data_IF_422539347608
#
_entry.id   IF_422539347608
#
_cell.length_a   1.000
_cell.length_b   1.000
_cell.length_c   1.000
_cell.angle_alpha   90.00
_cell.angle_beta   90.00
_cell.angle_gamma   90.00
#
_symmetry.space_group_name_H-M   'P 1'
#
loop_
_entity.id
_entity.type
_entity.pdbx_description
1 polymer ?
#
# COMPACT_ATOMS: atom_id res chain seq x y z
N UNK A 1 -20.26 54.19 -18.58
CA UNK A 1 -21.06 52.61 -18.82
C UNK A 1 -20.15 52.09 -20.25
N UNK A 2 -19.59 51.18 -19.26
CA UNK A 2 -19.00 49.92 -20.60
C UNK A 2 -19.44 48.53 -20.70
N UNK A 3 -19.90 48.09 -20.99
CA UNK A 3 -20.74 46.57 -21.43
C UNK A 3 -19.34 45.65 -21.74
N UNK A 4 -19.12 44.75 -20.99
CA UNK A 4 -18.41 43.77 -21.16
C UNK A 4 -19.22 42.68 -21.90
N UNK A 5 -19.06 42.17 -23.33
CA UNK A 5 -19.04 41.47 -24.14
C UNK A 5 -18.23 39.74 -23.75
N UNK A 6 -18.79 39.09 -23.34
CA UNK A 6 -18.25 37.98 -22.73
C UNK A 6 -17.92 37.28 -24.36
N UNK A 7 -17.30 37.07 -24.68
CA UNK A 7 -17.01 35.56 -25.95
C UNK A 7 -17.24 34.56 -25.35
N UNK A 8 -17.12 33.31 -25.37
CA UNK A 8 -17.07 32.04 -25.46
C UNK A 8 -16.11 31.40 -26.85
N UNK A 9 -15.08 31.02 -25.81
CA UNK A 9 -14.00 30.39 -26.68
C UNK A 9 -14.61 28.79 -27.22
N UNK A 10 -15.33 28.49 -28.37
CA UNK A 10 -15.79 27.02 -28.65
C UNK A 10 -14.85 26.61 -29.35
N UNK A 11 -14.60 25.31 -28.38
CA UNK A 11 -13.65 23.72 -28.41
C UNK A 11 -13.43 23.05 -29.69
N UNK A 12 -13.76 23.56 -31.22
CA UNK A 12 -13.75 23.13 -32.37
C UNK A 12 -12.78 23.79 -32.97
N UNK A 13 -12.04 25.31 -32.35
CA UNK A 13 -11.47 26.49 -33.19
C UNK A 13 -9.42 25.84 -32.51
N UNK A 14 -9.41 24.73 -32.04
CA UNK A 14 -8.33 24.34 -31.77
C UNK A 14 -7.68 23.31 -32.23
N UNK A 15 -8.19 22.57 -33.64
CA UNK A 15 -8.02 21.27 -33.82
C UNK A 15 -7.10 21.96 -35.60
N UNK A 16 -7.12 23.22 -35.60
CA UNK A 16 -6.85 23.13 -37.35
C UNK A 16 -5.72 23.78 -37.68
N UNK A 17 -4.75 24.42 -36.45
CA UNK A 17 -2.99 24.88 -37.07
C UNK A 17 -2.49 23.84 -36.22
N UNK A 18 -1.79 23.17 -36.97
CA UNK A 18 -0.10 22.34 -36.63
C UNK A 18 0.09 21.52 -37.67
N UNK A 19 0.06 21.65 -39.02
CA UNK A 19 0.97 20.51 -40.08
C UNK A 19 1.98 21.63 -40.66
N UNK A 20 2.91 21.72 -40.19
CA UNK A 20 4.82 22.21 -41.13
C UNK A 20 5.44 21.36 -40.87
N UNK A 21 5.84 20.43 -41.91
CA UNK A 21 7.12 19.66 -41.80
C UNK A 21 8.20 20.29 -41.15
N UNK A 22 8.82 19.39 -40.75
CA UNK A 22 10.29 19.91 -40.64
C UNK A 22 11.23 18.30 -40.31
N UNK A 23 12.17 18.50 -41.66
CA UNK A 23 13.46 17.48 -41.54
C UNK A 23 13.76 16.96 -40.61
N UNK A 24 14.23 15.40 -41.05
CA UNK A 24 14.61 14.43 -40.28
C UNK A 24 16.20 14.55 -40.14
N UNK A 25 17.00 14.88 -39.23
CA UNK A 25 18.34 14.84 -39.34
C UNK A 25 18.65 14.21 -38.38
N UNK A 26 18.93 12.24 -38.80
CA UNK A 26 19.18 11.47 -37.42
C UNK A 26 21.02 11.51 -37.15
N UNK A 27 21.35 11.50 -36.25
CA UNK A 27 22.73 11.78 -35.58
C UNK A 27 22.20 10.16 -33.94
N UNK A 28 23.43 9.68 -34.47
CA UNK A 28 23.35 8.73 -33.36
C UNK A 28 23.72 8.81 -32.26
N UNK A 29 23.38 9.50 -31.49
CA UNK A 29 23.46 9.79 -29.65
C UNK A 29 23.18 8.63 -28.94
N UNK A 30 24.50 7.66 -28.75
CA UNK A 30 23.86 6.75 -27.46
C UNK A 30 23.75 7.33 -26.31
N UNK A 31 22.77 7.78 -26.01
CA UNK A 31 22.24 8.29 -24.45
C UNK A 31 22.45 7.63 -22.94
N UNK A 32 23.45 7.50 -22.69
CA UNK A 32 23.72 6.77 -21.40
C UNK A 32 22.66 7.54 -20.44
N UNK A 33 21.65 6.79 -20.22
CA UNK A 33 20.94 6.86 -19.02
C UNK A 33 21.51 6.61 -17.93
N UNK A 34 22.32 7.92 -17.29
CA UNK A 34 22.36 7.39 -16.16
C UNK A 34 21.84 7.26 -15.11
N UNK A 35 21.61 5.89 -14.41
CA UNK A 35 20.55 5.31 -13.45
C UNK A 35 21.11 6.52 -12.48
N UNK A 36 20.08 7.35 -11.56
CA UNK A 36 20.65 7.94 -10.65
C UNK A 36 20.46 7.04 -9.24
N UNK A 37 21.25 6.61 -8.96
CA UNK A 37 21.05 5.63 -7.82
C UNK A 37 21.00 6.78 -6.10
N UNK A 38 19.29 6.18 -6.35
CA UNK A 38 18.88 7.23 -4.99
C UNK A 38 20.05 6.87 -3.56
N UNK A 39 20.93 7.20 -3.17
CA UNK A 39 21.55 7.22 -1.88
C UNK A 39 21.12 6.90 -0.59
N UNK A 40 19.73 6.00 -0.56
CA UNK A 40 18.93 5.60 0.48
C UNK A 40 18.74 3.93 0.56
N UNK A 41 19.23 3.33 -0.36
CA UNK A 41 19.06 2.02 -0.18
C UNK A 41 19.67 1.67 0.76
N UNK A 42 19.12 0.81 1.73
CA UNK A 42 19.55 0.25 2.66
C UNK A 42 20.63 -0.96 2.59
N UNK A 43 21.82 -1.08 3.40
CA UNK A 43 22.38 -2.32 2.99
C UNK A 43 21.43 -3.88 3.04
N UNK A 44 19.99 -3.83 3.76
CA UNK A 44 18.96 -4.88 3.67
C UNK A 44 18.49 -5.14 2.29
N UNK A 45 18.27 -3.83 1.29
CA UNK A 45 17.25 -3.89 0.06
C UNK A 45 19.29 -4.23 -0.93
N UNK A 46 20.13 -3.82 -0.86
CA UNK A 46 21.37 -4.27 -1.38
C UNK A 46 21.63 -5.76 -1.12
N UNK A 47 21.93 -6.48 0.11
CA UNK A 47 21.88 -7.90 0.06
C UNK A 47 20.71 -8.96 -0.80
N UNK A 48 19.46 -8.26 -0.35
CA UNK A 48 18.58 -8.49 -1.20
C UNK A 48 18.45 -8.78 -2.90
N UNK A 49 19.14 -7.15 -3.19
CA UNK A 49 19.03 -7.47 -4.72
C UNK A 49 19.66 -8.26 -5.47
N UNK A 50 20.88 -8.76 -4.59
CA UNK A 50 22.22 -9.63 -4.99
C UNK A 50 21.66 -11.48 -5.12
N UNK A 51 20.53 -11.22 -4.19
CA UNK A 51 20.00 -12.66 -4.30
C UNK A 51 19.60 -13.19 -5.42
N UNK A 52 18.89 -12.02 -6.24
CA UNK A 52 17.37 -12.33 -7.38
C UNK A 52 18.32 -13.18 -8.60
N UNK A 53 19.96 -13.39 -8.68
CA UNK A 53 20.28 -13.37 -9.90
C UNK A 53 20.70 -14.78 -10.03
N UNK A 54 20.86 -15.41 -8.89
CA UNK A 54 21.14 -17.14 -8.93
C UNK A 54 19.93 -17.45 -9.23
N UNK A 55 20.23 -18.67 -10.05
CA UNK A 55 19.39 -19.27 -10.94
C UNK A 55 18.83 -20.77 -9.98
N UNK A 56 17.80 -20.62 -9.57
CA UNK A 56 17.17 -21.62 -9.41
C UNK A 56 17.16 -23.22 -9.43
N UNK A 57 17.54 -23.61 -8.61
CA UNK A 57 17.40 -25.36 -8.68
C UNK A 57 16.25 -25.98 -8.82
N UNK A 58 15.85 -27.16 -9.95
CA UNK A 58 14.95 -27.65 -10.20
C UNK A 58 14.26 -27.78 -8.88
N UNK A 59 12.21 -27.35 -8.72
CA UNK A 59 11.49 -27.92 -8.41
C UNK A 59 11.40 -28.94 -7.50
N UNK A 60 11.83 -28.13 -5.88
CA UNK A 60 11.22 -29.10 -4.90
C UNK A 60 9.34 -28.09 -4.90
N UNK A 61 8.43 -29.12 -4.54
CA UNK A 61 6.54 -28.37 -4.95
C UNK A 61 7.42 -28.21 -3.11
N UNK A 62 8.13 -26.92 -2.99
CA UNK A 62 7.69 -26.39 -1.60
C UNK A 62 6.25 -26.17 -1.19
N UNK A 63 5.79 -27.19 -0.27
CA UNK A 63 4.23 -27.01 0.52
C UNK A 63 3.92 -25.48 0.97
N UNK A 64 2.94 -24.98 -0.07
CA UNK A 64 2.51 -23.98 0.90
C UNK A 64 2.69 -23.66 2.20
N UNK A 65 2.85 -22.32 2.60
CA UNK A 65 3.01 -22.35 4.53
C UNK A 65 1.98 -22.51 4.69
N UNK A 66 1.87 -22.98 6.09
CA UNK A 66 0.62 -23.47 6.78
C UNK A 66 -0.11 -21.81 6.42
N UNK A 67 -1.59 -22.01 6.79
CA UNK A 67 -2.00 -21.10 6.89
C UNK A 67 -2.27 -21.13 7.95
N UNK A 68 -1.82 -19.68 8.62
CA UNK A 68 -1.80 -19.86 10.52
C UNK A 68 -3.27 -19.66 10.81
N UNK A 69 -3.58 -20.67 11.64
CA UNK A 69 -4.77 -20.99 12.46
C UNK A 69 -5.10 -20.36 13.41
N UNK A 70 -5.85 -19.43 13.49
CA UNK A 70 -6.03 -18.21 14.40
C UNK A 70 -7.07 -18.74 15.35
N UNK A 71 -7.00 -18.69 16.70
CA UNK A 71 -7.60 -18.97 17.42
C UNK A 71 -8.78 -18.32 16.66
N UNK A 72 -10.10 -19.30 17.39
CA UNK A 72 -11.37 -18.59 16.85
C UNK A 72 -11.60 -16.99 17.88
N UNK A 73 -11.12 -17.32 18.86
CA UNK A 73 -11.42 -15.90 19.97
C UNK A 73 -10.92 -14.51 19.06
N UNK A 74 -9.70 -14.72 18.76
CA UNK A 74 -8.84 -14.04 17.58
C UNK A 74 -10.14 -13.35 16.17
N UNK A 75 -10.58 -14.55 14.98
CA UNK A 75 -11.24 -14.46 14.48
C UNK A 75 -12.53 -13.61 14.76
N UNK A 76 -12.93 -13.96 16.09
CA UNK A 76 -14.47 -13.46 16.23
C UNK A 76 -13.72 -11.72 16.55
N UNK A 77 -12.82 -11.45 17.37
CA UNK A 77 -12.55 -9.98 17.71
C UNK A 77 -12.48 -9.50 16.32
N UNK A 78 -11.57 -9.72 15.13
CA UNK A 78 -11.98 -9.32 14.11
C UNK A 78 -12.71 -8.72 13.45
N UNK A 79 -14.13 -9.27 13.45
CA UNK A 79 -15.39 -9.53 13.12
C UNK A 79 -16.15 -8.28 13.81
N UNK A 80 -15.84 -8.41 14.72
CA UNK A 80 -16.49 -7.85 15.64
C UNK A 80 -16.03 -6.21 15.50
N UNK A 81 -14.39 -5.78 15.24
CA UNK A 81 -13.55 -4.98 15.23
C UNK A 81 -14.47 -4.34 14.24
N UNK A 82 -14.55 -4.94 12.93
CA UNK A 82 -15.03 -4.73 11.53
C UNK A 82 -16.16 -4.20 11.79
N UNK A 83 -17.43 -5.04 12.30
CA UNK A 83 -18.45 -4.28 12.08
C UNK A 83 -18.12 -2.90 13.47
N UNK A 84 -18.19 -2.88 14.18
CA UNK A 84 -17.74 -1.60 14.77
C UNK A 84 -17.57 -0.21 14.04
N UNK A 85 -15.91 -0.58 13.59
CA UNK A 85 -15.83 0.47 12.50
C UNK A 85 -16.58 0.54 11.28
N UNK A 86 -17.07 0.08 11.18
CA UNK A 86 -18.42 -0.05 9.74
C UNK A 86 -19.48 1.09 10.37
N UNK A 87 -20.33 0.96 11.44
CA UNK A 87 -21.16 1.33 12.13
C UNK A 87 -20.58 3.09 12.35
N UNK A 88 -19.25 2.80 12.76
CA UNK A 88 -18.74 4.18 13.06
C UNK A 88 -17.93 4.90 11.73
N UNK A 89 -18.01 4.38 10.58
CA UNK A 89 -17.65 5.08 9.23
C UNK A 89 -19.27 5.40 8.35
N UNK A 90 -20.09 4.71 8.96
CA UNK A 90 -21.37 5.17 8.43
C UNK A 90 -21.05 4.77 6.79
N UNK A 91 -21.87 6.14 6.22
CA UNK A 91 -22.13 6.31 4.47
C UNK A 91 -20.95 6.78 4.06
N UNK A 92 -20.25 7.07 4.94
CA UNK A 92 -18.81 7.38 4.03
C UNK A 92 -18.00 5.73 3.15
N UNK A 93 -18.25 5.05 4.36
CA UNK A 93 -17.95 3.82 3.44
C UNK A 93 -19.03 3.29 2.37
N UNK A 94 -18.85 3.19 1.17
CA UNK A 94 -20.10 2.38 0.27
C UNK A 94 -20.25 1.23 -0.12
N UNK A 95 -19.20 0.45 0.44
CA UNK A 95 -19.16 -1.04 0.15
C UNK A 95 -18.41 -1.86 1.49
N UNK A 96 -19.33 -2.19 1.91
CA UNK A 96 -19.08 -2.76 3.47
C UNK A 96 -19.09 -4.21 3.13
N UNK A 97 -19.03 -5.13 2.02
CA UNK A 97 -19.02 -6.41 2.00
C UNK A 97 -17.59 -7.20 2.27
N UNK A 98 -16.23 -6.25 2.50
CA UNK A 98 -14.64 -6.60 3.14
C UNK A 98 -14.38 -5.46 3.86
N UNK A 99 -13.63 -5.64 4.87
CA UNK A 99 -12.96 -5.14 5.91
C UNK A 99 -11.25 -5.20 5.94
N UNK A 100 -10.64 -4.48 5.67
CA UNK A 100 -9.43 -5.02 5.83
C UNK A 100 -9.22 -3.95 7.66
N UNK A 101 -8.27 -5.02 8.01
CA UNK A 101 -7.50 -4.70 9.43
C UNK A 101 -6.15 -4.95 9.33
N UNK A 102 -5.07 -3.72 9.97
CA UNK A 102 -4.13 -4.45 9.98
C UNK A 102 -3.92 -4.65 11.80
N UNK A 103 -3.53 -5.32 12.26
CA UNK A 103 -2.94 -5.74 13.95
C UNK A 103 -1.70 -5.63 13.66
N UNK A 104 -1.35 -4.25 14.49
CA UNK A 104 0.14 -3.54 14.97
C UNK A 104 1.04 -4.15 15.92
N UNK A 105 -0.46 -4.87 16.78
CA UNK A 105 0.50 -5.31 17.92
C UNK A 105 1.63 -6.72 18.04
N UNK A 106 0.78 -7.51 16.40
CA UNK A 106 1.59 -8.68 16.33
C UNK A 106 3.18 -8.11 15.15
N UNK A 107 3.77 -9.08 14.97
CA UNK A 107 5.28 -8.96 14.40
C UNK A 107 5.13 -8.68 13.55
N UNK A 108 6.26 -8.21 12.52
CA UNK A 108 5.63 -8.20 10.77
C UNK A 108 5.94 -9.59 10.05
N UNK A 109 6.73 -10.25 10.97
CA UNK A 109 6.78 -11.98 10.31
C UNK A 109 6.31 -12.54 10.51
N UNK A 110 4.79 -12.03 11.20
CA UNK A 110 3.09 -12.69 11.27
C UNK A 110 2.65 -12.02 9.95
N UNK A 111 1.51 -12.70 9.42
CA UNK A 111 0.34 -12.18 8.59
C UNK A 111 -0.57 -11.58 9.58
N UNK A 112 -0.79 -10.28 9.62
CA UNK A 112 -1.29 -9.43 10.84
C UNK A 112 -2.07 -8.50 9.72
N UNK A 113 -2.35 -8.41 8.35
CA UNK A 113 -3.47 -7.83 7.45
C UNK A 113 -4.65 -8.80 7.21
N UNK A 114 -5.49 -8.57 7.58
CA UNK A 114 -6.87 -9.45 7.70
C UNK A 114 -7.59 -8.70 6.69
N UNK A 115 -8.61 -9.34 5.67
CA UNK A 115 -9.63 -9.38 4.87
C UNK A 115 -10.63 -9.90 5.72
N UNK A 116 -11.51 -9.01 6.00
CA UNK A 116 -12.71 -9.85 6.88
C UNK A 116 -13.91 -9.86 6.13
N UNK A 117 -14.92 -10.66 5.42
CA UNK A 117 -16.03 -10.83 4.51
C UNK A 117 -16.44 -11.03 5.93
N UNK A 118 -17.94 -9.52 5.05
CA UNK A 118 -18.33 -9.08 6.15
C UNK A 118 -19.91 -10.35 5.93
N UNK A 119 -20.36 -10.99 5.12
CA UNK A 119 -21.18 -11.59 4.64
C UNK A 119 -20.89 -13.38 5.09
N UNK A 120 -19.73 -13.81 5.10
CA UNK A 120 -19.78 -15.42 5.43
C UNK A 120 -18.54 -15.15 6.79
N UNK A 121 -18.25 -14.24 7.21
CA UNK A 121 -17.38 -13.78 8.37
C UNK A 121 -15.82 -14.69 7.76
N UNK A 122 -15.75 -15.32 6.86
CA UNK A 122 -14.11 -15.56 6.41
C UNK A 122 -12.82 -14.45 6.16
N UNK A 123 -12.08 -14.95 6.92
CA UNK A 123 -11.25 -14.52 7.45
C UNK A 123 -9.65 -14.37 6.46
N UNK A 124 -9.06 -13.74 5.38
CA UNK A 124 -7.55 -14.07 4.67
C UNK A 124 -6.41 -13.12 5.59
N UNK A 125 -5.61 -13.72 5.92
CA UNK A 125 -4.64 -13.22 6.57
C UNK A 125 -3.07 -12.74 5.74
N UNK A 126 -2.52 -11.76 5.85
CA UNK A 126 -1.24 -11.41 4.91
C UNK A 126 -0.16 -10.87 5.73
N UNK A 127 0.99 -10.58 5.55
CA UNK A 127 1.96 -10.04 5.97
C UNK A 127 1.74 -8.34 5.18
N UNK A 128 1.85 -7.30 5.98
CA UNK A 128 2.10 -6.07 5.72
C UNK A 128 3.19 -5.60 6.21
N UNK A 129 4.46 -4.53 5.96
CA UNK A 129 4.58 -3.50 6.39
C UNK A 129 4.32 -2.44 6.81
N UNK A 130 4.97 -1.94 8.15
CA UNK A 130 4.61 -0.67 8.66
C UNK A 130 5.81 0.18 7.98
N UNK A 131 5.74 1.30 8.23
CA UNK A 131 6.69 2.77 8.57
C UNK A 131 8.35 2.74 9.15
N UNK A 132 9.53 2.70 8.66
CA UNK A 132 10.46 3.11 9.20
C UNK A 132 10.12 3.78 10.45
N UNK A 133 9.71 5.04 10.73
CA UNK A 133 9.65 5.79 11.36
C UNK A 133 8.51 4.96 12.58
N UNK A 134 7.67 4.05 12.23
CA UNK A 134 6.83 3.47 13.61
C UNK A 134 7.62 2.17 14.35
N UNK A 135 9.42 1.76 14.07
CA UNK A 135 10.39 1.08 14.35
C UNK A 135 11.75 1.10 13.68
N UNK A 136 11.93 2.01 14.80
CA UNK A 136 13.59 2.91 13.82
C UNK A 136 14.44 1.70 14.48
N UNK A 137 14.33 0.24 15.19
CA UNK A 137 15.07 -0.59 15.45
C UNK A 137 15.18 -1.34 14.36
N UNK A 138 14.54 -1.56 13.39
CA UNK A 138 13.95 -2.60 12.92
C UNK A 138 14.13 -3.64 13.27
N UNK A 139 12.98 -4.01 14.46
CA UNK A 139 12.98 -5.51 15.23
C UNK A 139 11.91 -6.29 15.00
N UNK A 140 10.93 -5.58 13.89
CA UNK A 140 10.04 -6.12 13.44
C UNK A 140 8.46 -5.87 13.83
N UNK A 141 8.35 -5.11 15.21
CA UNK A 141 7.38 -4.36 16.02
C UNK A 141 7.36 -3.24 16.28
N UNK A 142 6.00 -2.52 15.49
CA UNK A 142 5.67 -1.43 15.52
C UNK A 142 5.37 -0.99 17.17
N UNK A 143 6.22 0.36 17.13
CA UNK A 143 6.31 1.07 18.48
C UNK A 143 5.86 2.32 18.86
N UNK A 144 5.50 3.16 17.62
CA UNK A 144 4.26 3.88 17.46
C UNK A 144 3.79 4.32 16.12
N UNK A 145 2.47 5.11 16.34
CA UNK A 145 1.81 5.32 15.43
C UNK A 145 2.40 6.93 15.28
N UNK A 146 2.24 7.45 14.05
CA UNK A 146 2.21 8.75 13.83
C UNK A 146 1.21 9.63 12.94
N UNK A 147 0.93 10.84 13.13
CA UNK A 147 0.15 11.42 11.94
C UNK A 147 1.20 12.23 10.99
N UNK A 148 2.13 12.83 11.53
CA UNK A 148 2.95 13.88 11.80
C UNK A 148 3.58 13.78 10.04
N UNK A 149 3.85 14.47 9.30
CA UNK A 149 4.40 14.82 7.85
C UNK A 149 5.78 14.72 7.84
N UNK A 150 6.54 13.47 7.37
CA UNK A 150 7.88 13.48 7.62
C UNK A 150 7.93 12.45 8.50
N UNK A 151 7.57 11.87 9.74
CA UNK A 151 7.47 11.34 10.40
C UNK A 151 7.90 9.83 9.97
N UNK A 152 7.70 9.00 8.57
CA UNK A 152 7.65 7.82 7.72
C UNK A 152 7.10 6.96 9.03
N UNK A 153 6.42 7.01 10.10
CA UNK A 153 5.37 6.21 10.52
C UNK A 153 4.39 6.08 10.20
N UNK A 154 3.69 4.78 10.24
CA UNK A 154 1.98 4.39 9.83
C UNK A 154 1.56 4.84 10.99
N UNK A 155 0.43 5.63 10.51
CA UNK A 155 -0.86 6.24 11.59
C UNK A 155 -1.47 5.21 11.24
N UNK A 156 -2.78 5.36 13.11
CA UNK A 156 -3.86 4.47 13.42
C UNK A 156 -4.96 4.91 13.13
N UNK A 157 -5.77 4.23 13.19
CA UNK A 157 -7.41 4.76 12.96
C UNK A 157 -8.04 3.92 11.78
N UNK A 158 -8.85 4.38 10.75
CA UNK A 158 -9.85 4.42 10.20
C UNK A 158 -9.51 4.55 8.72
N UNK A 159 -9.39 4.46 7.73
CA UNK A 159 -9.33 5.01 6.47
C UNK A 159 -10.57 4.70 5.35
N UNK A 160 -10.67 5.15 4.65
CA UNK A 160 -11.30 4.95 3.38
C UNK A 160 -10.80 4.28 2.45
N UNK A 161 -10.42 3.26 1.77
CA UNK A 161 -10.11 3.22 0.67
C UNK A 161 -10.42 4.10 -0.88
N UNK A 162 -9.42 4.76 -1.43
CA UNK A 162 -10.24 5.16 -2.54
C UNK A 162 -9.90 4.73 -4.02
N UNK A 163 -9.42 5.28 -4.99
CA UNK A 163 -9.34 4.58 -6.44
C UNK A 163 -7.77 4.53 -6.89
N UNK A 164 -7.77 3.44 -7.22
CA UNK A 164 -6.20 2.77 -7.31
C UNK A 164 -5.77 3.47 -8.24
N UNK A 165 -4.44 3.93 -8.55
CA UNK A 165 -3.42 4.61 -9.10
C UNK A 165 -2.00 4.16 -9.61
N UNK A 166 -1.61 4.62 -10.82
CA UNK A 166 0.15 4.14 -11.24
C UNK A 166 0.75 5.18 -10.69
N UNK A 167 1.75 5.07 -9.88
CA UNK A 167 2.98 5.54 -8.76
C UNK A 167 4.05 5.55 -9.01
N UNK A 168 4.82 5.73 -7.95
CA UNK A 168 6.20 5.50 -8.09
C UNK A 168 6.37 3.70 -7.53
N UNK A 169 5.50 3.79 -6.97
CA UNK A 169 5.51 2.00 -6.36
C UNK A 169 5.20 1.08 -7.23
N UNK A 170 4.48 1.52 -8.60
CA UNK A 170 3.29 0.39 -9.22
C UNK A 170 2.00 1.21 -9.23
N UNK A 171 1.17 -0.15 -9.43
CA UNK A 171 0.15 0.21 -9.17
C UNK A 171 -0.29 0.51 -7.14
N UNK A 172 -0.80 1.08 -6.65
CA UNK A 172 -1.59 1.66 -5.90
C UNK A 172 -2.70 2.71 -5.47
N UNK A 173 -3.35 1.93 -4.29
CA UNK A 173 -4.59 2.03 -3.60
C UNK A 173 -4.31 3.67 -2.20
N UNK A 174 -5.10 4.34 -3.01
CA UNK A 174 -5.13 5.51 -2.04
C UNK A 174 -5.68 5.64 -0.66
N UNK A 175 -5.67 6.09 0.42
CA UNK A 175 -5.91 5.93 1.40
C UNK A 175 -6.19 7.44 1.88
N UNK A 176 -7.67 7.48 2.28
CA UNK A 176 -8.27 8.69 3.09
C UNK A 176 -8.29 8.26 4.55
N UNK A 177 -7.12 9.25 5.16
CA UNK A 177 -7.86 9.31 6.49
C UNK A 177 -8.97 9.12 6.83
N UNK A 178 -9.67 8.49 8.14
CA UNK A 178 -11.16 9.40 8.90
C UNK A 178 -10.96 9.55 9.93
N UNK A 179 -9.92 9.70 10.58
CA UNK A 179 -9.73 10.09 12.19
C UNK A 179 -8.85 11.03 12.30
N UNK A 180 -8.87 11.83 13.56
CA UNK A 180 -7.30 12.56 14.46
C UNK A 180 -6.24 12.05 13.80
N UNK A 181 -6.25 10.59 14.00
CA UNK A 181 -4.78 9.89 14.20
C UNK A 181 -4.21 10.16 12.78
N UNK A 182 -4.82 10.06 11.41
CA UNK A 182 -4.94 9.73 10.64
C UNK A 182 -5.09 10.70 9.12
N UNK A 183 -5.58 12.05 9.71
CA UNK A 183 -6.18 12.87 8.92
C UNK A 183 -5.34 13.19 7.76
N UNK A 184 -4.18 13.22 8.30
CA UNK A 184 -3.04 13.76 6.67
C UNK A 184 -2.59 12.43 6.09
N UNK A 185 -3.71 11.24 6.31
CA UNK A 185 -2.70 10.37 4.81
C UNK A 185 -2.84 10.55 3.82
N UNK A 186 -3.45 11.26 2.98
CA UNK A 186 -3.48 12.02 1.59
C UNK A 186 -2.45 12.78 1.01
N UNK A 187 -2.05 13.85 2.50
CA UNK A 187 -1.23 14.81 2.33
C UNK A 187 0.70 13.61 2.54
N UNK A 188 0.06 12.48 3.40
CA UNK A 188 1.85 11.86 3.63
C UNK A 188 1.55 10.76 2.41
N UNK A 189 0.90 11.12 1.63
CA UNK A 189 1.05 10.01 0.46
C UNK A 189 0.64 8.77 1.28
N UNK A 190 0.39 8.08 2.18
CA UNK A 190 -0.16 6.78 2.39
C UNK A 190 -0.98 6.37 1.86
N UNK A 191 -0.39 4.95 1.15
CA UNK A 191 -1.32 4.38 0.30
C UNK A 191 -0.97 2.69 0.64
N UNK A 192 -1.85 1.53 0.22
CA UNK A 192 -1.34 0.33 -0.04
C UNK A 192 -0.75 0.31 -1.36
N UNK A 193 0.39 -0.45 -1.17
CA UNK A 193 1.38 -0.98 -2.60
C UNK A 193 2.14 -2.50 -2.65
N UNK A 194 2.41 -2.65 -3.65
CA UNK A 194 2.98 -3.83 -3.37
C UNK A 194 4.55 -3.47 -2.93
N UNK A 195 5.49 -4.62 -2.65
CA UNK A 195 6.82 -4.20 -2.39
C UNK A 195 7.64 -5.43 -1.74
N UNK A 196 8.62 -5.44 -3.31
CA UNK A 196 9.82 -6.70 -3.01
C UNK A 196 10.20 -7.21 -1.34
N UNK A 197 10.06 -6.16 -0.54
CA UNK A 197 10.76 -6.23 0.59
C UNK A 197 9.58 -6.94 1.66
N UNK A 198 8.80 -7.30 1.42
CA UNK A 198 7.70 -8.45 1.76
C UNK A 198 7.48 -8.95 1.32
N UNK A 199 8.03 -10.50 1.90
CA UNK A 199 8.10 -11.68 1.53
C UNK A 199 8.04 -12.49 2.36
N UNK A 200 7.41 -13.89 2.50
CA UNK A 200 7.60 -15.25 3.73
C UNK A 200 8.76 -15.48 4.07
N UNK A 201 9.82 -15.54 2.83
CA UNK A 201 11.06 -15.68 2.72
C UNK A 201 11.57 -14.71 3.95
N UNK A 202 11.56 -13.63 3.68
CA UNK A 202 12.54 -12.36 4.42
C UNK A 202 12.17 -12.86 6.42
N UNK A 203 10.57 -13.26 6.51
CA UNK A 203 10.00 -13.01 7.35
C UNK A 203 10.17 -14.54 8.21
N UNK A 204 10.92 -15.72 7.44
CA UNK A 204 11.48 -16.70 8.02
C UNK A 204 12.51 -16.81 7.92
N UNK A 205 13.52 -15.81 7.08
CA UNK A 205 15.00 -15.72 7.53
C UNK A 205 15.16 -14.85 8.75
N UNK A 206 14.71 -13.28 8.61
CA UNK A 206 15.11 -12.90 9.34
C UNK A 206 14.28 -12.56 10.36
N UNK A 207 12.90 -13.36 10.90
CA UNK A 207 11.96 -12.58 12.11
C UNK A 207 11.01 -11.46 11.64
N UNK A 208 11.72 -10.96 10.41
CA UNK A 208 10.62 -10.19 10.01
C UNK A 208 10.76 -9.30 8.33
N UNK A 209 10.19 -8.47 7.67
CA UNK A 209 10.45 -8.23 6.84
C UNK A 209 10.38 -6.89 6.54
N UNK A 210 10.91 -5.94 5.79
CA UNK A 210 11.25 -4.51 5.45
C UNK A 210 9.72 -3.69 5.94
N UNK A 211 10.16 -2.21 5.60
CA UNK A 211 9.61 -1.30 6.22
C UNK A 211 8.97 -0.18 5.23
N UNK A 212 7.95 0.38 5.50
CA UNK A 212 7.34 1.52 4.10
C UNK A 212 8.33 2.62 4.29
N UNK A 213 7.82 3.86 4.25
CA UNK A 213 7.93 5.92 4.73
C UNK A 213 6.27 6.09 5.32
N UNK A 214 5.49 4.60 6.02
CA UNK A 214 4.46 4.87 6.63
C UNK A 214 2.95 4.08 6.22
N UNK A 215 3.52 4.00 4.66
CA UNK A 215 2.54 3.18 3.60
C UNK A 215 2.30 1.63 4.72
N UNK A 216 1.00 0.95 3.76
CA UNK A 216 0.62 -0.61 3.90
C UNK A 216 1.12 -1.32 2.71
N UNK A 217 2.50 -2.12 3.10
CA UNK A 217 3.38 -2.57 1.53
C UNK A 217 3.14 -3.57 1.82
N UNK A 218 2.38 -5.06 0.60
CA UNK A 218 2.65 -5.97 0.95
C UNK A 218 3.14 -6.86 -0.36
N UNK A 219 3.34 -8.04 -0.23
CA UNK A 219 3.68 -8.64 -1.51
C UNK A 219 2.99 -8.52 -2.69
N UNK A 220 3.88 -8.93 -3.94
CA UNK A 220 2.69 -8.48 -5.38
C UNK A 220 1.83 -9.26 -5.13
N UNK A 221 1.53 -10.53 -5.24
CA UNK A 221 0.59 -11.62 -4.99
C UNK A 221 0.09 -11.20 -3.96
N UNK A 222 0.22 -10.67 -2.48
CA UNK A 222 -0.83 -9.92 -1.69
C UNK A 222 -1.58 -8.84 -1.99
N UNK A 223 -1.27 -8.23 -2.88
CA UNK A 223 -1.44 -6.80 -2.80
C UNK A 223 -2.48 -6.77 -4.42
N UNK A 224 -1.94 -8.02 -4.96
CA UNK A 224 -3.06 -8.46 -6.15
C UNK A 224 -4.54 -8.51 -5.86
N UNK A 225 -4.52 -9.57 -4.50
CA UNK A 225 -5.70 -9.64 -4.17
C UNK A 225 -6.20 -8.50 -3.51
N UNK A 226 -5.33 -7.65 -2.81
CA UNK A 226 -6.20 -6.18 -2.14
C UNK A 226 -6.45 -5.29 -2.97
N UNK A 227 -6.05 -5.02 -3.85
CA UNK A 227 -7.11 -4.25 -5.00
C UNK A 227 -8.10 -5.36 -5.41
N UNK A 228 -8.00 -6.24 -5.78
CA UNK A 228 -9.47 -6.42 -5.81
C UNK A 228 -10.36 -6.33 -4.68
N UNK A 229 -9.93 -6.74 -3.46
CA UNK A 229 -10.75 -6.70 -2.23
C UNK A 229 -10.79 -5.30 -1.57
N UNK A 230 -10.32 -4.46 -1.92
CA UNK A 230 -9.94 -3.27 -1.31
C UNK A 230 -10.62 -2.02 -1.81
N UNK A 231 -10.13 -1.82 -3.01
CA UNK A 231 -10.02 -1.34 -4.06
C UNK A 231 -11.22 -0.14 -4.09
N UNK A 232 -11.50 0.85 -3.86
CA UNK A 232 -12.62 1.62 -3.76
C UNK A 232 -14.23 1.70 -2.46
N UNK A 233 -13.86 2.59 -2.14
CA UNK A 233 -14.84 2.65 -0.78
C UNK A 233 -15.17 1.89 -0.06
N UNK A 234 -13.91 1.07 0.48
CA UNK A 234 -14.55 -0.08 1.39
C UNK A 234 -13.42 1.16 3.05
N UNK A 235 -13.71 0.38 3.69
CA UNK A 235 -13.09 0.58 5.20
C UNK A 235 -11.23 -0.75 5.19
N UNK A 236 -10.88 0.49 5.56
CA UNK A 236 -8.80 -0.42 6.59
C UNK A 236 -9.02 0.33 7.81
N UNK A 237 -8.61 -0.86 8.60
CA UNK A 237 -9.01 0.00 9.99
C UNK A 237 -7.02 -0.57 10.45
N UNK A 238 -6.68 0.37 11.27
CA UNK A 238 -5.28 -0.28 11.61
C UNK A 238 -5.24 0.41 12.90
N UNK A 239 -4.67 -0.53 14.02
CA UNK A 239 -4.43 -0.20 15.66
C UNK A 239 -3.10 -1.39 15.71
N UNK A 240 -3.37 -1.33 16.94
CA UNK A 240 -2.58 -2.32 17.48
C UNK A 240 -4.10 -3.15 18.56
N UNK A 241 -4.52 -4.59 18.56
CA UNK A 241 -5.76 -5.05 18.16
C UNK A 241 -5.72 -5.85 19.23
N UNK A 242 -4.64 -6.97 19.42
CA UNK A 242 -4.38 -7.87 20.58
C UNK A 242 -2.89 -8.09 20.88
#
# INVERSE_FOLDING_TARGET
MFRFVNRGVNRRDLLKQGLTAGAILALPGRALAQAVTDPLTSEFDRAFAGAAQTQAPAALVEAAPPVPVYDPAYNRCLVDIARRELGRAGAKVWRNDIVGIADFARSSSQPRFHFVNMESGVIRSFLVAHGRGSDPQHDGWLKSFSNTPGSEATSRGAYLTCEWYKGKYGTSIRLEGMDSDNYNALNRAIVMHPAPYVDPSMAAHWGKIGRSEGCFAMSQGDFNEALWHLSGGRLLYADRIV
#
